data_IF_718043605050
#
_entry.id   IF_718043605050
#
_cell.length_a   1.000
_cell.length_b   1.000
_cell.length_c   1.000
_cell.angle_alpha   90.00
_cell.angle_beta   90.00
_cell.angle_gamma   90.00
#
_symmetry.space_group_name_H-M   'P 1'
#
loop_
_entity.id
_entity.type
_entity.pdbx_description
1 polymer ?
#
# COMPACT_ATOMS: atom_id res chain seq x y z
N UNK A 1 2.71 4.57 -2.25
CA UNK A 1 1.51 3.69 -1.97
C UNK A 1 2.06 2.96 -0.96
N UNK A 2 3.34 2.55 -0.93
CA UNK A 2 3.67 1.75 0.81
C UNK A 2 3.31 2.47 2.03
N UNK A 3 3.46 3.55 2.28
CA UNK A 3 3.57 4.79 2.98
C UNK A 3 1.98 4.07 3.38
N UNK A 4 1.23 4.76 2.37
CA UNK A 4 -0.49 4.79 2.51
C UNK A 4 -1.24 3.07 2.99
N UNK A 5 -0.31 2.50 2.45
CA UNK A 5 -0.60 0.99 2.70
C UNK A 5 -0.44 0.73 4.25
N UNK A 6 1.25 1.00 4.45
CA UNK A 6 1.56 0.72 6.11
C UNK A 6 0.48 1.51 6.88
N UNK A 7 0.20 2.75 6.57
CA UNK A 7 -0.90 3.56 7.60
C UNK A 7 -2.04 2.49 7.94
N UNK A 8 -2.82 2.48 6.75
CA UNK A 8 -4.13 1.63 6.80
C UNK A 8 -3.86 0.13 7.58
N UNK A 9 -2.85 -0.64 7.22
CA UNK A 9 -2.60 -1.74 8.01
C UNK A 9 -2.48 -1.34 9.48
N UNK A 10 -1.93 -0.21 9.83
CA UNK A 10 -1.57 0.00 11.51
C UNK A 10 -3.40 0.40 12.27
N UNK A 11 -3.89 1.19 11.50
CA UNK A 11 -4.94 1.45 11.53
C UNK A 11 -6.31 0.48 11.91
N UNK A 12 -6.29 -0.60 10.85
CA UNK A 12 -6.99 -1.82 10.92
C UNK A 12 -6.76 -2.42 12.16
N UNK A 13 -5.18 -2.46 12.58
CA UNK A 13 -4.85 -3.46 13.67
C UNK A 13 -5.47 -2.88 14.96
N UNK A 14 -5.55 -1.54 15.23
CA UNK A 14 -5.79 -1.07 16.26
C UNK A 14 -7.01 -0.77 16.57
N UNK A 15 -7.91 -0.58 15.20
CA UNK A 15 -9.13 -0.53 15.23
C UNK A 15 -10.40 -1.84 15.04
N UNK A 16 -9.48 -2.99 15.03
CA UNK A 16 -9.62 -4.51 15.05
C UNK A 16 -10.78 -4.76 13.91
N UNK A 17 -10.91 -4.16 12.84
CA UNK A 17 -11.24 -4.04 11.76
C UNK A 17 -10.89 -4.77 10.66
N UNK A 18 -11.01 -5.78 10.67
CA UNK A 18 -11.05 -7.53 9.86
C UNK A 18 -10.66 -7.06 8.75
N UNK A 19 -11.31 -6.13 7.96
CA UNK A 19 -11.73 -5.71 6.30
C UNK A 19 -10.49 -4.55 6.25
N UNK A 20 -10.26 -3.43 7.03
CA UNK A 20 -9.33 -2.73 7.36
C UNK A 20 -7.57 -3.39 7.06
N UNK A 21 -7.39 -3.99 7.75
CA UNK A 21 -6.27 -5.30 7.59
C UNK A 21 -6.20 -5.72 6.85
N UNK A 22 -6.88 -6.07 5.91
CA UNK A 22 -6.90 -7.07 4.13
C UNK A 22 -6.67 -6.04 3.48
N UNK A 23 -7.58 -4.78 3.46
CA UNK A 23 -6.94 -3.89 2.34
C UNK A 23 -5.86 -3.25 2.70
N UNK A 24 -5.20 -2.86 4.15
CA UNK A 24 -4.09 -2.53 4.70
C UNK A 24 -2.86 -3.57 4.07
N UNK A 25 -3.03 -5.20 4.04
CA UNK A 25 -1.95 -6.30 3.68
C UNK A 25 -2.02 -5.81 2.19
N UNK A 26 -2.99 -5.98 1.38
CA UNK A 26 -2.74 -6.33 -0.27
C UNK A 26 -1.91 -4.47 -0.74
N UNK A 27 -2.30 -3.78 -0.02
CA UNK A 27 -1.72 -2.40 -0.31
C UNK A 27 0.03 -2.28 -0.01
N UNK A 28 0.23 -2.75 0.79
CA UNK A 28 1.53 -2.92 1.51
C UNK A 28 2.10 -4.26 0.56
N UNK A 29 1.51 -5.03 0.29
CA UNK A 29 2.04 -6.29 -0.52
C UNK A 29 2.05 -5.90 -2.06
N UNK A 30 1.06 -4.92 -2.63
CA UNK A 30 1.19 -4.87 -3.73
C UNK A 30 2.52 -3.55 -4.36
N UNK A 31 2.04 -2.73 -3.46
CA UNK A 31 3.19 -1.32 -3.23
C UNK A 31 4.43 -1.97 -2.92
N UNK A 32 4.80 -3.06 -2.21
CA UNK A 32 6.44 -3.71 -2.42
C UNK A 32 6.50 -4.50 -3.57
N UNK A 33 5.92 -5.46 -4.16
CA UNK A 33 6.05 -5.48 -5.32
C UNK A 33 6.38 -4.70 -6.55
N UNK A 34 5.74 -3.95 -6.29
CA UNK A 34 5.77 -2.58 -7.57
C UNK A 34 7.12 -1.94 -7.41
N UNK A 35 7.82 -1.96 -5.98
CA UNK A 35 8.69 -0.87 -5.46
C UNK A 35 10.07 -2.01 -5.54
N UNK A 36 9.98 -3.25 -5.29
CA UNK A 36 10.88 -4.16 -5.99
C UNK A 36 11.00 -4.64 -7.12
N UNK A 37 9.85 -4.98 -8.01
CA UNK A 37 9.93 -5.42 -9.55
C UNK A 37 10.06 -4.15 -10.49
N UNK A 38 10.55 -3.52 -11.02
CA UNK A 38 10.25 -2.79 -11.69
C UNK A 38 9.68 -2.60 -12.82
N UNK A 39 8.14 -2.33 -12.48
CA UNK A 39 7.00 -1.93 -13.43
C UNK A 39 7.10 -1.01 -12.88
N UNK A 40 8.08 0.00 -13.38
CA UNK A 40 7.70 1.97 -13.07
C UNK A 40 6.95 2.58 -14.06
N UNK A 41 5.60 2.38 -13.74
CA UNK A 41 4.97 3.17 -14.54
C UNK A 41 5.61 4.85 -14.16
N UNK A 42 6.22 5.38 -14.75
CA UNK A 42 6.38 6.65 -14.82
C UNK A 42 5.33 7.23 -15.53
N UNK A 43 4.20 7.84 -14.97
CA UNK A 43 3.35 8.74 -15.58
C UNK A 43 3.05 9.65 -14.06
N UNK A 44 3.30 10.87 -13.77
CA UNK A 44 3.04 12.01 -14.70
C UNK A 44 4.15 13.32 -13.74
N UNK A 45 5.34 13.71 -14.46
CA UNK A 45 6.14 15.23 -14.31
C UNK A 45 5.44 15.47 -15.41
N UNK A 46 4.06 15.97 -15.76
CA UNK A 46 3.54 17.24 -16.45
C UNK A 46 4.14 18.20 -16.03
N UNK A 47 4.98 19.54 -17.23
CA UNK A 47 5.61 20.56 -16.34
C UNK A 47 4.79 21.26 -15.05
#
# INVERSE_FOLDING_TARGET
MIVLGVILLIIGLVADIGILVTLGIILAVVGLILNLVPIGGTRRRVF
#
